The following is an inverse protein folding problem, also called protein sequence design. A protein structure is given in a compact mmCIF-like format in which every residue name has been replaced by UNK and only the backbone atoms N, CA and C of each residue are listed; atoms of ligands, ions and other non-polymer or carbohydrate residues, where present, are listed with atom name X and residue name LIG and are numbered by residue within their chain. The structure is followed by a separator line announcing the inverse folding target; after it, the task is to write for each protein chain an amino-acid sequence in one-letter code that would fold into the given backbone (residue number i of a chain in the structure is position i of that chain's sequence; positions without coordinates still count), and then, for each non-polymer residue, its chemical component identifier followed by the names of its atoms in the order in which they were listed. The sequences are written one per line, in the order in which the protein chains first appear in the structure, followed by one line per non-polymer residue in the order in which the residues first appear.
data_IF_085427989839
#
_entry.id   IF_085427989839
#
_cell.length_a   1.000
_cell.length_b   1.000
_cell.length_c   1.000
_cell.angle_alpha   90.00
_cell.angle_beta   90.00
_cell.angle_gamma   90.00
#
_symmetry.space_group_name_H-M   'P 1'
#
loop_
_entity.id
_entity.type
_entity.pdbx_description
1 polymer ?
#
# COMPACT_ATOMS: atom_id res chain seq x y z
N UNK A 1 6.48 -36.30 -44.42
CA UNK A 1 5.18 -36.70 -43.91
C UNK A 1 5.42 -36.12 -41.99
N UNK A 2 6.45 -37.02 -41.73
CA UNK A 2 6.49 -36.90 -40.15
C UNK A 2 7.57 -35.95 -39.89
N UNK A 3 8.34 -35.02 -40.73
CA UNK A 3 9.22 -33.71 -40.28
C UNK A 3 8.34 -32.39 -40.36
N UNK A 4 6.99 -32.33 -41.51
CA UNK A 4 5.85 -31.49 -41.09
C UNK A 4 5.15 -31.54 -40.33
N UNK A 5 5.03 -32.40 -39.75
CA UNK A 5 4.05 -32.70 -38.49
C UNK A 5 5.18 -32.62 -37.54
N UNK A 6 6.51 -32.46 -36.95
CA UNK A 6 7.26 -32.34 -36.38
C UNK A 6 7.79 -30.91 -36.24
N UNK A 7 7.39 -30.09 -37.11
CA UNK A 7 7.46 -28.67 -37.51
C UNK A 7 6.13 -27.69 -36.75
N UNK A 8 5.25 -28.50 -37.58
CA UNK A 8 3.48 -27.88 -36.79
C UNK A 8 3.96 -27.95 -35.47
N UNK A 9 4.14 -29.45 -34.94
CA UNK A 9 3.76 -29.47 -33.44
C UNK A 9 4.78 -28.56 -32.23
N UNK A 10 6.28 -28.45 -32.91
CA UNK A 10 7.29 -27.44 -32.62
C UNK A 10 6.66 -26.07 -32.41
N UNK A 11 6.03 -25.51 -33.31
CA UNK A 11 5.92 -24.06 -33.72
C UNK A 11 4.45 -24.28 -32.72
N UNK A 12 3.60 -25.10 -32.46
CA UNK A 12 2.62 -24.90 -31.40
C UNK A 12 2.92 -25.31 -30.06
N UNK A 13 3.94 -25.83 -29.72
CA UNK A 13 5.01 -25.92 -28.58
C UNK A 13 5.48 -24.59 -28.38
N UNK A 14 5.94 -23.87 -28.86
CA UNK A 14 6.84 -22.56 -28.62
C UNK A 14 5.47 -21.24 -28.20
N UNK A 15 4.73 -21.27 -29.32
CA UNK A 15 3.24 -20.52 -28.76
C UNK A 15 2.69 -20.76 -27.54
N UNK A 16 2.63 -21.94 -27.12
CA UNK A 16 2.32 -22.42 -25.96
C UNK A 16 3.08 -21.87 -24.88
N UNK A 17 3.97 -21.97 -24.97
CA UNK A 17 5.30 -21.57 -23.95
C UNK A 17 5.64 -19.68 -23.82
N UNK A 18 5.28 -18.99 -25.05
CA UNK A 18 4.82 -17.63 -25.03
C UNK A 18 3.99 -17.28 -24.49
N UNK A 19 2.81 -18.12 -24.51
CA UNK A 19 1.87 -17.84 -24.08
C UNK A 19 1.38 -18.11 -22.64
N UNK A 20 2.05 -18.68 -22.00
CA UNK A 20 2.46 -19.22 -20.55
C UNK A 20 3.22 -17.72 -19.99
N UNK A 21 4.52 -17.48 -20.68
CA UNK A 21 5.41 -16.29 -20.05
C UNK A 21 4.74 -15.21 -19.96
N UNK A 22 3.48 -14.89 -21.19
CA UNK A 22 2.71 -13.29 -21.23
C UNK A 22 1.92 -13.95 -19.97
N UNK A 23 1.21 -14.78 -19.50
CA UNK A 23 0.05 -14.75 -18.43
C UNK A 23 1.04 -14.63 -17.07
N UNK A 24 1.92 -15.31 -16.79
CA UNK A 24 3.25 -15.68 -15.57
C UNK A 24 2.79 -13.85 -15.22
N UNK A 25 3.91 -13.33 -16.53
CA UNK A 25 4.31 -12.07 -16.09
C UNK A 25 2.93 -10.80 -15.63
N UNK A 26 1.75 -10.85 -16.64
CA UNK A 26 0.65 -10.53 -15.94
C UNK A 26 0.01 -11.05 -14.85
N UNK A 27 0.67 -11.68 -13.97
CA UNK A 27 0.33 -12.21 -12.37
C UNK A 27 1.23 -11.84 -11.63
N UNK A 28 2.44 -11.64 -12.09
CA UNK A 28 3.32 -10.62 -11.39
C UNK A 28 2.88 -9.43 -10.78
N UNK A 29 2.62 -8.85 -12.46
CA UNK A 29 2.65 -7.17 -12.77
C UNK A 29 0.87 -6.92 -11.56
N UNK A 30 -0.07 -7.83 -11.66
CA UNK A 30 -0.93 -7.65 -10.82
C UNK A 30 -0.61 -7.97 -9.39
N UNK A 31 0.30 -8.93 -8.79
CA UNK A 31 0.69 -8.76 -7.61
C UNK A 31 1.16 -7.53 -7.10
N UNK A 32 2.19 -7.11 -8.19
CA UNK A 32 2.75 -5.81 -7.74
C UNK A 32 2.39 -4.52 -7.58
N UNK A 33 1.23 -4.56 -8.49
CA UNK A 33 0.34 -3.37 -8.80
C UNK A 33 -0.48 -3.74 -7.09
N UNK A 34 -1.11 -4.93 -6.96
CA UNK A 34 -2.19 -4.94 -5.78
C UNK A 34 -1.26 -4.62 -4.16
N UNK A 35 -0.09 -4.98 -4.70
CA UNK A 35 0.99 -5.07 -3.14
C UNK A 35 1.55 -3.00 -3.37
N UNK A 36 1.23 -2.61 -4.53
CA UNK A 36 1.99 -1.27 -4.47
C UNK A 36 0.98 -0.55 -4.08
N UNK A 37 -0.57 -0.88 -4.21
CA UNK A 37 -1.77 -0.38 -3.90
C UNK A 37 -2.44 -0.76 -2.32
N UNK A 38 -2.04 -2.07 -1.81
CA UNK A 38 -1.88 -2.16 -0.33
C UNK A 38 -1.13 -1.78 0.30
N UNK A 39 0.34 -1.00 -0.08
CA UNK A 39 0.78 -0.46 0.56
C UNK A 39 0.96 1.41 0.63
N UNK A 40 -0.61 2.15 0.52
CA UNK A 40 -0.65 2.79 0.64
C UNK A 40 0.07 3.93 2.00
N UNK A 41 1.23 4.47 1.70
CA UNK A 41 2.03 5.22 2.75
C UNK A 41 1.45 6.62 2.67
N UNK A 42 0.47 6.61 4.12
CA UNK A 42 -0.13 7.88 4.33
C UNK A 42 0.95 8.52 5.27
N UNK A 43 1.81 8.26 5.34
CA UNK A 43 3.09 9.50 6.09
C UNK A 43 3.25 10.10 4.54
N UNK A 44 3.88 9.46 3.49
CA UNK A 44 4.53 10.03 2.34
C UNK A 44 2.77 11.00 1.55
N UNK A 45 1.58 10.40 2.08
CA UNK A 45 0.57 11.55 1.87
C UNK A 45 0.14 12.53 2.54
N UNK A 46 0.80 12.58 3.69
CA UNK A 46 0.49 13.85 4.52
C UNK A 46 1.81 14.57 4.74
N UNK A 47 3.21 14.37 4.31
CA UNK A 47 4.40 15.68 3.90
C UNK A 47 4.03 15.83 2.74
N UNK A 48 3.46 14.91 1.17
CA UNK A 48 3.24 15.95 0.49
C UNK A 48 1.53 17.29 0.64
N UNK A 49 0.73 16.66 1.26
CA UNK A 49 -0.58 17.39 1.54
C UNK A 49 0.04 18.75 2.18
N UNK A 50 0.79 18.76 3.15
CA UNK A 50 1.54 19.51 4.04
C UNK A 50 2.51 20.10 3.29
N UNK A 51 3.22 20.25 2.64
CA UNK A 51 3.73 20.72 1.21
C UNK A 51 3.10 21.04 0.18
N UNK A 52 2.28 20.96 -0.47
CA UNK A 52 1.45 21.47 -1.16
C UNK A 52 0.32 22.33 -0.57
N UNK A 53 0.61 22.97 0.57
CA UNK A 53 -0.38 23.54 2.14
C UNK A 53 -2.03 23.29 1.49
N UNK A 54 -1.90 21.85 1.09
CA UNK A 54 -3.75 21.77 1.37
C UNK A 54 -4.40 21.96 2.27
N UNK A 55 -5.35 21.66 1.89
CA UNK A 55 -6.39 22.43 3.45
C UNK A 55 -6.09 21.35 4.97
N UNK A 56 -6.32 22.36 5.86
CA UNK A 56 -5.95 21.44 7.22
C UNK A 56 -6.59 20.26 7.36
N UNK A 57 -7.91 20.10 6.84
CA UNK A 57 -9.36 19.28 6.98
C UNK A 57 -8.26 17.71 6.00
N UNK A 58 -8.07 17.78 4.91
CA UNK A 58 -6.83 17.17 3.70
C UNK A 58 -5.35 16.41 4.77
N UNK A 59 -4.72 17.44 5.34
CA UNK A 59 -3.44 17.51 5.90
C UNK A 59 -4.10 16.19 7.46
N UNK A 60 -4.72 16.74 8.30
CA UNK A 60 -5.28 16.08 9.23
C UNK A 60 -6.18 14.46 8.36
N UNK A 61 -6.66 14.47 7.96
CA UNK A 61 -6.80 13.21 7.44
C UNK A 61 -5.80 12.13 7.19
N UNK A 62 -5.00 12.35 6.87
CA UNK A 62 -3.62 12.08 5.80
C UNK A 62 -3.01 11.30 7.50
N UNK A 63 -2.90 12.43 8.25
CA UNK A 63 -1.99 12.26 9.44
C UNK A 63 -2.92 10.93 10.15
N UNK A 64 -4.23 10.88 10.39
CA UNK A 64 -5.25 9.86 10.54
C UNK A 64 -4.94 8.85 10.40
N UNK A 65 -5.04 8.70 9.50
CA UNK A 65 -4.97 7.61 8.47
C UNK A 65 -3.40 6.87 8.90
N UNK A 66 -2.45 7.61 8.92
CA UNK A 66 -0.87 6.98 9.24
C UNK A 66 -1.30 6.59 10.48
N UNK A 67 -1.49 7.33 11.28
CA UNK A 67 -1.70 7.16 12.88
C UNK A 67 -2.32 5.69 12.87
N UNK A 68 -3.87 5.49 12.72
CA UNK A 68 -4.49 4.42 12.51
C UNK A 68 -3.91 3.24 12.32
N UNK A 69 -3.04 3.28 10.70
CA UNK A 69 -2.08 2.64 10.37
C UNK A 69 -1.19 1.53 11.38
N UNK A 70 -0.18 2.48 11.77
CA UNK A 70 0.75 1.81 12.94
C UNK A 70 0.03 1.52 14.17
N UNK A 71 -1.03 2.29 14.73
CA UNK A 71 -2.09 1.65 15.94
C UNK A 71 -2.17 -0.12 15.61
N UNK A 72 -2.62 -0.36 14.23
CA UNK A 72 -3.45 -1.11 13.89
C UNK A 72 -2.43 -2.27 13.44
N UNK A 73 -1.10 -2.00 13.06
CA UNK A 73 0.29 -2.78 12.98
C UNK A 73 0.97 -3.47 14.50
N UNK A 74 1.07 -2.29 15.51
CA UNK A 74 1.56 -2.89 16.72
C UNK A 74 0.73 -3.12 17.36
N UNK A 75 -0.51 -2.52 17.40
CA UNK A 75 -1.51 -3.16 18.97
C UNK A 75 -1.05 -2.70 20.25
N UNK A 76 0.10 -2.13 20.30
CA UNK A 76 0.61 -1.96 22.21
C UNK A 76 0.36 -0.83 22.39
N UNK A 77 0.39 -0.30 23.85
CA UNK A 77 0.16 0.50 24.24
C UNK A 77 1.47 1.37 24.33
N UNK A 78 2.63 0.92 24.03
CA UNK A 78 3.69 1.68 24.39
C UNK A 78 4.02 2.59 22.78
N UNK A 79 3.42 1.46 21.70
CA UNK A 79 3.19 2.29 20.42
C UNK A 79 2.18 3.36 20.17
N UNK A 80 0.81 3.32 20.89
CA UNK A 80 0.19 4.57 21.17
C UNK A 80 0.75 5.55 21.70
N UNK A 81 1.89 5.28 22.82
CA UNK A 81 2.22 6.00 23.73
C UNK A 81 3.16 7.05 23.05
N UNK A 82 4.22 6.19 22.36
CA UNK A 82 4.62 7.32 21.34
C UNK A 82 4.52 7.59 20.10
N UNK A 83 3.84 6.80 19.19
CA UNK A 83 2.33 8.20 18.56
C UNK A 83 2.04 9.36 19.02
N UNK A 84 1.24 9.02 20.03
CA UNK A 84 1.06 10.13 21.14
C UNK A 84 1.56 11.46 21.11
N UNK A 85 3.40 10.85 21.87
CA UNK A 85 3.79 12.51 22.52
C UNK A 85 4.38 12.58 21.20
N UNK A 86 4.48 12.07 19.89
CA UNK A 86 4.98 12.60 18.32
C UNK A 86 4.09 13.70 17.79
N UNK A 87 2.65 12.76 17.86
CA UNK A 87 1.60 13.81 16.89
C UNK A 87 0.30 13.84 17.69
N UNK A 88 0.20 14.23 19.11
CA UNK A 88 -0.11 14.84 19.61
C UNK A 88 -0.34 16.54 19.25
N UNK A 89 0.81 16.91 18.83
CA UNK A 89 1.02 18.46 18.68
C UNK A 89 0.45 18.57 17.55
N UNK A 90 0.45 17.61 16.26
CA UNK A 90 0.30 17.88 14.87
C UNK A 90 -1.31 18.25 15.02
N UNK A 91 -2.16 17.18 15.62
CA UNK A 91 -3.37 17.24 15.91
C UNK A 91 -3.52 18.35 16.50
N UNK A 92 -3.17 18.98 17.67
CA UNK A 92 -4.11 20.05 18.18
C UNK A 92 -3.78 21.31 16.94
N UNK A 93 -2.12 21.25 16.15
CA UNK A 93 -1.98 22.34 15.44
C UNK A 93 -3.19 22.17 14.52
N UNK A 94 -3.53 21.13 13.97
CA UNK A 94 -4.62 21.09 12.82
C UNK A 94 -6.09 21.22 13.34
N UNK A 95 -6.60 21.54 14.44
CA UNK A 95 -7.54 21.98 15.09
C UNK A 95 -8.53 20.62 15.46
N UNK A 96 -7.04 19.40 15.36
CA UNK A 96 -8.32 18.02 15.97
C UNK A 96 -7.68 17.30 17.36
N UNK A 97 -8.37 16.16 17.96
CA UNK A 97 -7.99 15.55 19.03
C UNK A 97 -7.53 14.86 18.76
N UNK A 98 -5.69 13.88 19.62
CA UNK A 98 -5.60 12.24 19.46
C UNK A 98 -6.63 11.31 19.03
N UNK A 99 -6.36 10.56 18.33
CA UNK A 99 -7.32 9.43 18.58
C UNK A 99 -6.93 8.53 19.91
N UNK A 100 -8.09 8.16 20.28
CA UNK A 100 -8.08 7.10 21.37
C UNK A 100 -7.63 5.89 21.24
N UNK A 101 -6.93 5.15 22.46
CA UNK A 101 -6.29 3.61 22.31
C UNK A 101 -7.68 3.02 22.31
N UNK A 102 -7.81 2.12 21.53
CA UNK A 102 -9.06 1.28 21.29
C UNK A 102 -8.68 -0.31 21.14
N UNK A 103 -7.59 -0.88 21.78
CA UNK A 103 -7.07 -1.94 21.77
C UNK A 103 -7.39 -2.70 23.12
N UNK A 104 -7.17 -2.13 23.93
CA UNK A 104 -7.68 -2.55 25.86
C UNK A 104 -9.15 -3.35 25.59
N UNK A 105 -8.96 -4.44 25.85
CA UNK A 105 -9.97 -5.32 26.21
C UNK A 105 -9.64 -5.88 27.49
#
# INVERSE_FOLDING_TARGET
MNEVFLLISAVISFFAVITFFVMASNVSYIKDYIKSKSNFDWYTEYVKRKALKRSDSEILFAAQEFVWQEMMKYKTRKKYDELKATWEPVFISLGSEFPVYHFNK
#
